data_IF_279389332481
#
_entry.id   IF_279389332481
#
_cell.length_a   1.000
_cell.length_b   1.000
_cell.length_c   1.000
_cell.angle_alpha   90.00
_cell.angle_beta   90.00
_cell.angle_gamma   90.00
#
_symmetry.space_group_name_H-M   'P 1'
#
loop_
_entity.id
_entity.type
_entity.pdbx_description
1 polymer ?
#
# COMPACT_ATOMS: atom_id res chain seq x y z
N UNK A 1 22.53 -2.96 7.33
CA UNK A 1 21.84 -3.09 8.80
C UNK A 1 22.18 -4.59 9.33
N UNK A 2 22.67 -5.05 10.42
CA UNK A 2 22.31 -6.21 10.50
C UNK A 2 21.10 -6.78 11.37
N UNK A 3 20.45 -7.08 11.09
CA UNK A 3 18.93 -7.97 11.15
C UNK A 3 19.27 -8.64 12.66
N UNK A 4 18.64 -8.58 13.68
CA UNK A 4 18.76 -9.50 15.07
C UNK A 4 17.27 -9.05 15.64
N UNK A 5 16.86 -10.79 15.94
CA UNK A 5 14.96 -11.05 16.14
C UNK A 5 15.06 -10.02 17.62
N UNK A 6 16.08 -10.43 18.22
CA UNK A 6 15.73 -9.70 19.85
C UNK A 6 15.73 -8.69 19.75
N UNK A 7 16.48 -7.92 18.71
CA UNK A 7 16.68 -6.32 18.99
C UNK A 7 15.93 -5.74 17.91
N UNK A 8 15.73 -6.25 17.32
CA UNK A 8 14.97 -5.83 15.70
C UNK A 8 13.39 -5.02 16.16
N UNK A 9 12.95 -3.44 16.36
CA UNK A 9 11.96 -3.00 16.44
C UNK A 9 11.80 -2.72 15.43
N UNK A 10 10.08 -3.11 14.42
CA UNK A 10 9.51 -2.90 13.72
C UNK A 10 8.75 -1.37 14.01
N UNK A 11 8.65 -1.04 13.09
CA UNK A 11 7.33 0.27 13.04
C UNK A 11 6.32 -0.70 13.33
N UNK A 12 5.69 -0.61 14.02
CA UNK A 12 4.57 -1.09 14.51
C UNK A 12 3.45 -0.07 14.68
N UNK A 13 2.47 0.00 13.64
CA UNK A 13 1.49 0.43 13.63
C UNK A 13 0.12 1.00 14.62
N UNK A 14 -0.07 -0.42 15.57
CA UNK A 14 -0.66 -0.97 16.64
C UNK A 14 0.03 0.26 17.91
N UNK A 15 1.10 0.48 17.77
CA UNK A 15 1.93 0.94 18.69
C UNK A 15 1.80 2.69 18.42
N UNK A 16 1.89 2.92 17.42
CA UNK A 16 1.76 4.13 16.57
C UNK A 16 0.41 4.83 16.82
N UNK A 17 -0.60 4.37 16.92
CA UNK A 17 -1.94 4.50 16.61
C UNK A 17 -2.26 5.01 18.57
N UNK A 18 -1.94 5.12 19.59
CA UNK A 18 -2.11 6.01 20.50
C UNK A 18 -1.54 6.75 20.61
N UNK A 19 -0.61 7.16 19.82
CA UNK A 19 0.39 8.47 20.03
C UNK A 19 0.08 9.84 18.59
N UNK A 20 -1.10 8.56 17.87
CA UNK A 20 -1.74 10.28 16.87
C UNK A 20 -3.24 10.83 17.71
N UNK A 21 -3.55 10.07 18.75
CA UNK A 21 -4.78 10.62 19.68
C UNK A 21 -3.99 11.92 20.57
N UNK A 22 -2.97 11.88 21.17
CA UNK A 22 -2.04 12.73 21.87
C UNK A 22 -1.20 13.85 21.16
N UNK A 23 -1.22 13.74 19.88
CA UNK A 23 -0.54 14.25 18.91
C UNK A 23 0.79 14.44 19.14
N UNK A 24 1.68 13.45 19.49
CA UNK A 24 3.17 13.05 19.21
C UNK A 24 3.83 12.58 18.61
N UNK A 25 2.63 11.89 17.38
CA UNK A 25 2.76 12.10 15.79
C UNK A 25 1.95 11.95 14.97
N UNK A 26 1.55 11.71 13.82
CA UNK A 26 0.76 11.66 13.01
C UNK A 26 0.52 10.63 12.05
N UNK A 27 -0.81 10.06 11.50
CA UNK A 27 -0.51 9.47 10.57
C UNK A 27 0.29 9.75 8.68
N UNK A 28 0.48 11.18 8.78
CA UNK A 28 1.22 11.97 7.74
C UNK A 28 2.40 11.58 8.23
N UNK A 29 3.13 11.48 9.59
CA UNK A 29 4.36 11.59 9.68
C UNK A 29 4.53 9.95 9.75
N UNK A 30 4.09 9.74 10.26
CA UNK A 30 4.16 7.82 9.95
C UNK A 30 4.41 7.43 8.63
N UNK A 31 3.82 7.87 7.63
CA UNK A 31 3.42 7.60 6.72
C UNK A 31 4.80 8.12 5.81
N UNK A 32 5.15 9.60 6.25
CA UNK A 32 6.65 9.85 5.77
C UNK A 32 7.82 8.88 5.91
N UNK A 33 7.68 8.21 7.69
CA UNK A 33 8.92 7.45 8.19
C UNK A 33 8.96 5.99 7.64
N UNK A 34 7.94 5.72 7.24
CA UNK A 34 7.58 4.26 6.40
C UNK A 34 8.09 4.51 4.28
N UNK A 35 7.42 5.70 3.79
CA UNK A 35 8.55 6.45 2.33
C UNK A 35 9.95 6.56 2.65
N UNK A 36 10.26 7.22 3.99
CA UNK A 36 11.86 7.25 4.14
C UNK A 36 12.80 5.97 4.20
N UNK A 37 11.80 4.66 5.10
CA UNK A 37 13.01 3.72 4.96
C UNK A 37 12.52 3.23 3.62
N UNK A 38 11.58 2.96 2.79
CA UNK A 38 11.49 2.57 1.63
C UNK A 38 12.52 3.26 0.56
N UNK A 39 12.59 4.39 0.54
CA UNK A 39 13.93 5.25 -0.03
C UNK A 39 15.14 5.09 0.37
N UNK A 40 15.50 4.48 1.29
CA UNK A 40 16.62 4.28 1.89
C UNK A 40 16.84 2.76 1.65
N UNK A 41 16.13 1.88 1.34
CA UNK A 41 16.48 0.40 1.01
C UNK A 41 17.37 0.28 0.02
N UNK A 42 17.78 1.52 -1.26
CA UNK A 42 18.79 1.09 -2.14
C UNK A 42 18.63 0.14 -3.47
N UNK A 43 17.26 -0.45 -3.39
CA UNK A 43 16.73 -1.86 -3.88
C UNK A 43 17.43 -2.98 -3.61
N UNK A 44 17.77 -3.06 -2.35
CA UNK A 44 17.99 -4.17 -1.47
C UNK A 44 17.24 -5.62 -1.26
N UNK A 45 15.91 -5.14 -1.15
CA UNK A 45 14.83 -6.04 -1.13
C UNK A 45 14.23 -6.11 -2.03
N UNK A 46 14.12 -4.91 -2.72
CA UNK A 46 13.37 -4.95 -4.29
C UNK A 46 11.42 -5.43 -4.22
N UNK A 47 10.78 -5.04 -3.34
CA UNK A 47 9.56 -4.92 -2.72
C UNK A 47 8.69 -4.89 -3.17
N UNK A 48 8.98 -3.64 -4.06
CA UNK A 48 7.67 -2.61 -4.79
C UNK A 48 7.98 -2.65 -6.22
N UNK A 49 6.77 -3.14 -6.99
CA UNK A 49 6.27 -2.95 -8.38
C UNK A 49 5.72 -1.54 -8.72
N UNK A 50 5.46 -1.11 -7.69
CA UNK A 50 4.36 0.36 -7.71
C UNK A 50 4.24 0.93 -6.84
N UNK A 51 3.89 2.56 -6.64
CA UNK A 51 4.00 2.89 -5.73
C UNK A 51 3.11 4.49 -5.94
N UNK A 52 2.10 4.84 -5.23
CA UNK A 52 1.35 5.62 -5.41
C UNK A 52 1.37 6.91 -4.22
N UNK A 53 2.87 7.16 -3.98
CA UNK A 53 3.44 7.96 -3.16
C UNK A 53 2.34 9.05 -2.50
N UNK A 54 2.49 10.19 -3.54
CA UNK A 54 1.50 11.68 -3.72
C UNK A 54 -0.27 11.26 -3.32
N UNK A 55 -0.26 10.14 -3.71
CA UNK A 55 -2.18 9.90 -3.39
C UNK A 55 -1.83 9.62 -1.81
N UNK A 56 -1.40 8.69 -1.65
CA UNK A 56 -1.15 7.90 0.08
C UNK A 56 -0.70 8.85 0.92
N UNK A 57 0.13 10.30 0.75
CA UNK A 57 0.33 11.72 1.49
C UNK A 57 -0.66 12.20 1.96
N UNK A 58 -1.75 12.27 0.64
CA UNK A 58 -2.80 13.30 0.79
C UNK A 58 -4.19 12.62 1.51
N UNK A 59 -4.18 11.20 1.44
CA UNK A 59 -4.80 10.53 2.17
C UNK A 59 -4.42 10.05 3.90
N UNK A 60 -2.99 10.06 4.00
CA UNK A 60 -2.52 10.84 5.31
C UNK A 60 -2.80 11.75 6.04
N UNK A 61 -2.82 12.78 5.33
CA UNK A 61 -3.26 14.01 5.64
C UNK A 61 -4.77 14.13 6.30
N UNK A 62 -5.67 13.68 5.63
CA UNK A 62 -6.87 13.23 5.71
C UNK A 62 -7.10 12.16 6.73
N UNK A 63 -6.47 11.55 6.82
CA UNK A 63 -6.65 10.42 8.16
C UNK A 63 -6.15 11.75 9.68
N UNK A 64 -5.20 12.45 9.36
CA UNK A 64 -4.68 12.83 10.18
C UNK A 64 -5.39 14.14 10.57
N UNK A 65 -6.34 14.86 9.98
CA UNK A 65 -7.15 15.44 10.91
C UNK A 65 -8.61 15.13 11.26
N UNK A 66 -9.04 13.31 10.64
CA UNK A 66 -10.15 12.59 11.45
C UNK A 66 -9.55 12.43 13.04
N UNK A 67 -8.12 11.73 13.02
CA UNK A 67 -7.45 11.91 14.38
C UNK A 67 -7.41 13.40 14.88
N UNK A 68 -7.56 14.34 14.38
CA UNK A 68 -7.48 15.83 15.40
C UNK A 68 -8.75 15.98 15.67
N UNK A 69 -9.47 15.68 14.77
CA UNK A 69 -11.03 15.94 15.21
C UNK A 69 -11.85 14.98 15.97
N UNK A 70 -10.83 13.77 16.93
CA UNK A 70 -11.58 12.47 17.90
C UNK A 70 -12.27 11.54 16.72
N UNK A 71 -12.28 11.59 15.79
CA UNK A 71 -12.72 10.90 15.03
C UNK A 71 -12.87 9.62 13.47
N UNK A 72 -11.16 9.26 14.05
CA UNK A 72 -11.07 8.00 12.76
C UNK A 72 -12.16 7.11 12.22
N UNK A 73 -12.03 6.52 11.70
CA UNK A 73 -12.58 6.18 10.59
C UNK A 73 -12.84 4.60 11.35
N UNK A 74 -12.01 3.75 11.86
CA UNK A 74 -11.47 2.64 12.39
C UNK A 74 -10.11 2.78 13.17
N UNK A 75 -9.88 1.49 13.16
CA UNK A 75 -8.59 1.02 14.18
C UNK A 75 -7.26 1.05 13.09
N UNK A 76 -7.65 0.97 12.12
CA UNK A 76 -6.67 1.24 11.17
C UNK A 76 -6.96 2.08 10.42
N UNK A 77 -7.34 3.56 10.43
CA UNK A 77 -7.58 4.64 9.63
C UNK A 77 -6.28 5.47 10.24
N UNK A 78 -5.64 5.51 8.46
CA UNK A 78 -3.71 5.92 8.49
C UNK A 78 -3.12 4.74 8.23
N UNK A 79 -3.58 3.57 8.46
CA UNK A 79 -2.67 2.70 8.57
C UNK A 79 -1.83 2.21 7.16
N UNK A 80 -0.54 2.47 6.67
CA UNK A 80 0.16 2.13 5.59
C UNK A 80 0.07 1.13 4.96
N UNK A 81 -0.52 -0.06 3.58
CA UNK A 81 -0.58 -0.85 3.09
C UNK A 81 -0.06 -1.25 1.92
N UNK A 82 0.86 -2.11 1.72
CA UNK A 82 1.35 -3.05 0.18
C UNK A 82 0.69 -3.92 0.22
N UNK A 83 0.15 -4.12 -1.21
CA UNK A 83 -0.39 -4.75 -1.53
C UNK A 83 -0.48 -5.38 -2.47
N UNK A 84 -0.06 -6.68 -2.68
CA UNK A 84 0.20 -8.18 -2.98
C UNK A 84 0.12 -7.92 -4.66
N UNK A 85 0.96 -7.83 -5.52
CA UNK A 85 0.84 -7.82 -7.05
C UNK A 85 0.02 -8.92 -7.95
N UNK A 86 -1.18 -9.62 -7.00
CA UNK A 86 -2.25 -10.13 -7.34
C UNK A 86 -4.12 -9.68 -7.05
N UNK A 87 -3.82 -8.91 -6.27
CA UNK A 87 -5.20 -8.22 -5.71
C UNK A 87 -5.32 -6.90 -6.56
N UNK A 88 -6.52 -6.65 -7.01
CA UNK A 88 -6.70 -5.45 -8.28
C UNK A 88 -6.78 -4.46 -7.23
N UNK A 89 -6.74 -2.87 -7.99
CA UNK A 89 -6.87 -2.08 -7.20
C UNK A 89 -7.28 -1.09 -8.12
N UNK A 90 -7.85 -0.06 -8.34
CA UNK A 90 -8.46 0.46 -9.39
C UNK A 90 -7.52 1.69 -9.41
N UNK A 91 -6.85 2.06 -8.73
CA UNK A 91 -5.72 3.47 -9.11
C UNK A 91 -4.10 2.87 -8.88
N UNK A 92 -4.05 1.99 -9.28
CA UNK A 92 -2.57 0.68 -9.55
C UNK A 92 -2.94 -0.26 -10.52
N UNK A 93 -1.65 -0.89 -11.42
CA UNK A 93 -1.60 -1.59 -12.52
C UNK A 93 -1.64 -2.87 -11.56
N UNK A 94 -2.32 -3.99 -11.99
CA UNK A 94 -1.73 -5.61 -11.41
C UNK A 94 -1.40 -6.17 -12.22
N UNK A 95 -0.23 -6.41 -12.25
CA UNK A 95 0.82 -7.10 -13.25
C UNK A 95 0.56 -8.49 -13.73
N UNK A 96 0.73 -9.06 -12.26
CA UNK A 96 0.18 -10.77 -11.78
C UNK A 96 1.85 -11.20 -11.69
N UNK A 97 2.76 -10.18 -11.87
CA UNK A 97 3.97 -10.84 -12.10
C UNK A 97 4.69 -11.16 -13.40
N UNK A 98 3.52 -11.65 -14.15
CA UNK A 98 3.75 -12.05 -15.88
C UNK A 98 4.33 -10.50 -16.59
N UNK A 99 5.50 -11.08 -17.02
CA UNK A 99 6.38 -10.12 -18.17
C UNK A 99 5.37 -9.58 -19.12
N UNK A 100 5.28 -8.62 -19.97
CA UNK A 100 4.48 -7.54 -20.57
C UNK A 100 2.84 -6.80 -20.12
N UNK A 101 2.86 -7.54 -19.10
CA UNK A 101 1.35 -7.22 -18.50
C UNK A 101 1.42 -5.69 -17.39
N UNK A 102 2.80 -4.83 -17.48
CA UNK A 102 3.15 -4.12 -16.56
C UNK A 102 1.90 -3.24 -16.48
N UNK A 103 1.25 -2.61 -17.58
CA UNK A 103 0.08 -1.66 -17.85
C UNK A 103 -1.32 -2.45 -17.64
N UNK A 104 -1.43 -3.36 -17.05
CA UNK A 104 -2.67 -4.02 -16.58
C UNK A 104 -3.58 -3.05 -15.74
N UNK A 105 -4.41 -3.08 -16.42
CA UNK A 105 -5.46 -1.69 -15.25
C UNK A 105 -6.50 -2.65 -15.31
N UNK A 106 -7.06 -2.67 -13.79
CA UNK A 106 -8.48 -3.35 -13.71
C UNK A 106 -8.81 -2.36 -12.86
N UNK A 107 -10.19 -1.41 -13.75
CA UNK A 107 -10.83 -0.13 -12.75
C UNK A 107 -11.86 -0.70 -12.09
N UNK A 108 -11.37 -1.40 -10.66
CA UNK A 108 -12.17 -1.80 -9.43
C UNK A 108 -11.32 -2.58 -8.29
N UNK A 109 -11.35 -2.31 -7.54
CA UNK A 109 -10.89 -2.78 -5.84
C UNK A 109 -11.60 -3.75 -5.85
N UNK A 110 -10.84 -5.18 -5.32
CA UNK A 110 -10.99 -6.26 -4.88
C UNK A 110 -11.33 -5.97 -3.55
N UNK A 111 -12.54 -6.99 -3.01
CA UNK A 111 -13.51 -6.46 -1.71
C UNK A 111 -12.35 -6.22 -0.52
N UNK A 112 -11.48 -6.67 -0.37
CA UNK A 112 -10.67 -6.66 0.60
C UNK A 112 -9.66 -5.00 0.58
N UNK A 113 -9.76 -4.75 -0.88
CA UNK A 113 -9.13 -3.62 -0.53
C UNK A 113 -10.37 -2.17 -0.54
N UNK A 114 -11.32 -2.54 -0.65
CA UNK A 114 -12.61 -1.53 -0.91
C UNK A 114 -12.77 -1.39 0.91
N UNK A 115 -12.86 -2.50 1.63
CA UNK A 115 -12.98 -2.91 3.08
C UNK A 115 -11.78 -2.06 3.65
N UNK A 116 -10.49 -2.83 3.56
CA UNK A 116 -9.39 -1.52 4.12
C UNK A 116 -9.43 -0.05 3.82
N UNK A 117 -10.30 0.70 2.65
CA UNK A 117 -10.08 2.19 1.71
C UNK A 117 -11.21 2.67 2.87
N UNK A 118 -12.48 1.76 2.92
CA UNK A 118 -13.55 2.34 3.88
C UNK A 118 -12.93 2.55 5.26
N UNK A 119 -12.37 1.48 5.76
CA UNK A 119 -11.29 2.22 6.94
C UNK A 119 -10.66 3.07 7.55
N UNK A 120 -10.25 3.03 6.45
CA UNK A 120 -9.13 4.64 6.20
C UNK A 120 -8.23 3.97 5.95
N UNK A 121 -7.58 2.74 5.62
CA UNK A 121 -6.46 2.51 5.49
C UNK A 121 -5.72 3.15 4.20
N UNK A 122 -4.10 3.33 3.93
CA UNK A 122 -3.66 3.80 2.76
C UNK A 122 -2.91 3.00 2.09
N UNK A 123 -3.93 2.57 1.04
CA UNK A 123 -2.46 2.05 0.21
C UNK A 123 -1.36 2.23 -0.39
N UNK A 124 -0.63 1.80 -0.12
CA UNK A 124 1.53 2.69 -0.33
C UNK A 124 1.26 2.29 -2.18
N UNK A 125 1.24 1.01 -2.43
CA UNK A 125 1.79 0.63 -3.75
C UNK A 125 1.15 -0.81 -3.88
N UNK A 126 1.66 -1.49 -5.21
CA UNK A 126 1.85 -3.03 -5.17
C UNK A 126 3.44 -3.73 -4.85
N UNK A 127 3.37 -4.64 -4.24
CA UNK A 127 4.17 -5.41 -3.96
C UNK A 127 4.65 -6.66 -5.35
N UNK A 128 5.65 -6.93 -5.18
CA UNK A 128 6.20 -8.26 -5.78
C UNK A 128 5.28 -9.57 -5.59
N UNK A 129 5.42 -9.84 -6.52
CA UNK A 129 4.87 -11.39 -6.45
C UNK A 129 5.89 -12.41 -7.69
N UNK A 130 5.28 -13.63 -7.49
CA UNK A 130 6.02 -14.36 -8.32
C UNK A 130 4.57 -14.40 -9.24
N UNK A 131 4.74 -14.72 -10.27
CA UNK A 131 3.94 -15.02 -11.66
C UNK A 131 2.74 -15.62 -11.33
N UNK A 132 1.76 -15.09 -11.18
CA UNK A 132 0.41 -15.75 -11.11
C UNK A 132 0.19 -16.16 -9.74
N UNK A 133 1.29 -15.86 -9.00
CA UNK A 133 1.44 -16.40 -7.54
C UNK A 133 1.97 -18.08 -7.09
N UNK A 134 1.95 -18.83 -8.35
CA UNK A 134 2.58 -19.67 -8.42
C UNK A 134 3.98 -20.03 -7.49
N UNK A 135 4.50 -20.53 -6.90
CA UNK A 135 5.77 -21.40 -6.48
C UNK A 135 6.08 -22.39 -7.27
N UNK A 136 6.49 -21.62 -8.20
CA UNK A 136 7.66 -23.32 -9.03
C UNK A 136 8.82 -22.52 -8.78
N UNK A 137 9.84 -23.87 -8.00
CA UNK A 137 11.19 -23.12 -7.77
C UNK A 137 11.72 -22.59 -9.17
N UNK A 138 11.70 -21.35 -9.36
CA UNK A 138 12.44 -20.84 -10.57
C UNK A 138 13.69 -20.34 -9.41
N UNK A 139 14.88 -20.71 -10.62
CA UNK A 139 15.99 -20.23 -10.64
C UNK A 139 16.19 -18.98 -9.49
N UNK A 140 17.12 -18.84 -8.46
CA UNK A 140 17.18 -17.76 -7.79
C UNK A 140 17.65 -16.02 -8.83
N UNK A 141 17.46 -15.87 -9.63
CA UNK A 141 17.47 -15.07 -10.50
C UNK A 141 15.90 -15.07 -11.42
N UNK A 142 14.80 -14.78 -10.54
CA UNK A 142 13.98 -13.77 -11.14
C UNK A 142 14.00 -12.46 -10.62
N UNK A 143 14.63 -11.69 -11.19
CA UNK A 143 14.79 -10.18 -10.35
C UNK A 143 13.36 -9.77 -10.40
N UNK A 144 12.98 -8.91 -9.57
CA UNK A 144 12.32 -7.41 -9.53
C UNK A 144 13.35 -6.74 -10.73
N UNK A 145 14.04 -7.26 -11.13
CA UNK A 145 14.89 -6.33 -12.11
C UNK A 145 13.99 -4.68 -12.52
N UNK A 146 12.90 -5.14 -12.55
CA UNK A 146 11.85 -3.92 -13.22
C UNK A 146 12.62 -2.53 -11.71
N UNK A 147 12.61 -1.31 -12.55
CA UNK A 147 12.51 -0.30 -11.50
C UNK A 147 11.14 0.09 -11.11
N UNK A 148 11.12 0.07 -9.35
CA UNK A 148 9.68 0.55 -8.73
C UNK A 148 9.30 1.75 -9.74
N UNK A 149 7.90 1.34 -10.10
CA UNK A 149 6.93 2.70 -11.31
C UNK A 149 6.30 3.71 -9.68
N UNK A 150 6.86 5.15 -10.48
CA UNK A 150 6.07 6.00 -9.63
C UNK A 150 4.82 6.02 -10.61
N UNK A 151 3.50 5.84 -10.08
CA UNK A 151 2.22 6.35 -10.81
C UNK A 151 2.12 6.98 -10.40
N UNK A 152 1.92 8.00 -11.43
CA UNK A 152 1.41 9.83 -11.96
C UNK A 152 -0.29 9.40 -12.10
N UNK A 153 -1.31 9.90 -11.65
CA UNK A 153 -2.57 9.84 -11.52
C UNK A 153 -3.06 11.02 -12.07
N UNK A 154 -2.53 10.87 -13.44
CA UNK A 154 -2.93 12.16 -14.38
C UNK A 154 -3.36 11.38 -15.42
N UNK A 155 -3.74 10.10 -15.52
CA UNK A 155 -4.34 9.38 -16.44
C UNK A 155 -5.84 9.32 -16.32
N UNK A 156 -6.75 10.00 -17.11
CA UNK A 156 -7.99 9.75 -16.67
C UNK A 156 -8.63 8.31 -16.15
N UNK A 157 -8.83 8.27 -15.28
CA UNK A 157 -9.53 7.00 -14.80
C UNK A 157 -10.74 6.79 -15.24
N UNK A 158 -11.39 6.11 -15.80
CA UNK A 158 -13.11 5.14 -16.17
C UNK A 158 -14.12 5.96 -15.11
N UNK A 159 -15.19 5.73 -14.89
CA UNK A 159 -16.24 6.15 -13.91
C UNK A 159 -16.25 5.03 -13.04
N UNK A 160 -16.12 5.20 -11.73
CA UNK A 160 -16.27 4.64 -10.63
C UNK A 160 -17.76 3.62 -10.71
N UNK A 161 -18.19 2.26 -10.91
CA UNK A 161 -18.97 1.57 -10.72
C UNK A 161 -18.59 1.44 -9.36
N UNK A 162 -19.70 1.59 -8.33
CA UNK A 162 -19.45 1.34 -7.13
C UNK A 162 -20.32 -0.21 -6.99
N UNK A 163 -19.82 -1.40 -6.89
CA UNK A 163 -20.40 -2.30 -6.63
C UNK A 163 -21.62 -2.32 -5.56
N UNK A 164 -23.00 -2.54 -5.76
CA UNK A 164 -24.15 -2.80 -5.07
C UNK A 164 -23.34 -3.92 -4.23
N UNK A 165 -22.82 -3.94 -3.14
CA UNK A 165 -22.85 -5.53 -1.92
C UNK A 165 -23.36 -5.10 -0.60
N UNK A 166 -23.96 -4.37 -0.39
CA UNK A 166 -25.08 -4.13 0.46
C UNK A 166 -26.09 -4.97 0.77
N UNK A 167 -25.98 -6.29 0.08
CA UNK A 167 -26.79 -7.34 0.20
C UNK A 167 -26.22 -8.61 0.33
N UNK A 168 -25.17 -8.62 0.55
CA UNK A 168 -24.63 -9.98 0.98
C UNK A 168 -25.25 -10.27 2.35
N UNK A 169 -25.84 -11.70 2.36
CA UNK A 169 -26.56 -11.72 3.93
C UNK A 169 -25.36 -12.25 5.09
#
# INVERSE_FOLDING_TARGET
MTYHPASFAALSFHDARARFFVGTTSPAEYLDECLGRIRADKQSVRAWTSLRAEQAKREARESEARYKAGKPLSRIDGMPVGVKDLISTWDLPTTEGIRGNEDNFIDLDAPCIQALRAAGAIIVGKVTTTELGEATLLPPEIPSTWPVRLVDHRVALPRRLAPEWSRWP
#
